data_IF_031587614965
#
_entry.id   IF_031587614965
#
_cell.length_a   1.000
_cell.length_b   1.000
_cell.length_c   1.000
_cell.angle_alpha   90.00
_cell.angle_beta   90.00
_cell.angle_gamma   90.00
#
_symmetry.space_group_name_H-M   'P 1'
#
loop_
_entity.id
_entity.type
_entity.pdbx_description
1 polymer ?
#
# COMPACT_ATOMS: atom_id res chain seq x y z
N UNK A 1 20.87 19.49 5.56
CA UNK A 1 19.74 19.13 4.61
C UNK A 1 19.39 18.20 5.35
N UNK A 2 18.34 17.76 6.07
CA UNK A 2 17.46 17.29 5.96
C UNK A 2 15.92 17.97 6.64
N UNK A 3 15.57 19.30 5.71
CA UNK A 3 14.84 19.73 5.20
C UNK A 3 13.24 19.54 4.67
N UNK A 4 13.90 18.29 3.42
CA UNK A 4 13.10 17.50 2.38
C UNK A 4 11.79 16.67 3.32
N UNK A 5 12.64 15.77 4.08
CA UNK A 5 11.88 14.82 4.36
C UNK A 5 10.81 15.40 5.36
N UNK A 6 9.35 14.85 5.57
CA UNK A 6 8.39 15.10 6.19
C UNK A 6 7.93 13.97 7.43
N UNK A 7 7.98 13.30 8.04
CA UNK A 7 7.49 12.23 8.82
C UNK A 7 6.50 12.05 8.83
N UNK A 8 5.56 13.51 9.21
CA UNK A 8 4.03 13.79 9.41
C UNK A 8 3.34 13.39 8.79
N UNK A 9 3.96 13.64 7.38
CA UNK A 9 3.08 13.02 5.78
C UNK A 9 3.06 11.97 5.69
N UNK A 10 4.25 10.64 6.01
CA UNK A 10 3.53 9.65 6.14
C UNK A 10 2.95 8.79 6.52
N UNK A 11 3.46 9.85 8.45
CA UNK A 11 2.03 9.51 9.15
C UNK A 11 0.78 9.14 8.72
N UNK A 12 0.38 10.65 8.07
CA UNK A 12 -0.86 10.89 7.60
C UNK A 12 -1.48 9.56 6.56
N UNK A 13 -0.78 9.30 5.75
CA UNK A 13 -0.50 8.82 4.88
C UNK A 13 -0.95 7.19 5.20
N UNK A 14 -0.21 6.79 6.12
CA UNK A 14 -0.28 5.17 6.99
C UNK A 14 -1.06 5.10 7.90
N UNK A 15 -2.18 6.22 8.42
CA UNK A 15 -2.96 6.28 9.49
C UNK A 15 -4.35 4.94 8.65
N UNK A 16 -4.80 4.97 7.25
CA UNK A 16 -5.20 3.84 8.02
C UNK A 16 -4.74 2.49 7.49
N UNK A 17 -3.85 2.16 7.39
CA UNK A 17 -3.52 0.87 7.25
C UNK A 17 -2.89 0.37 8.96
N UNK A 18 -2.12 1.72 9.52
CA UNK A 18 -1.73 1.27 10.79
C UNK A 18 -2.60 2.63 11.92
N UNK A 19 -3.37 1.89 12.94
CA UNK A 19 -4.43 3.05 13.12
C UNK A 19 -3.90 3.56 14.21
N UNK A 20 -3.06 2.26 15.19
CA UNK A 20 -2.59 2.73 16.34
C UNK A 20 -1.11 3.38 16.15
N UNK A 21 -0.86 4.82 16.62
CA UNK A 21 0.00 5.66 16.39
C UNK A 21 1.41 5.48 16.84
N UNK A 22 1.29 4.71 18.06
CA UNK A 22 3.17 4.17 18.32
C UNK A 22 3.41 3.33 17.42
N UNK A 23 2.84 2.57 16.54
CA UNK A 23 3.37 1.26 15.95
C UNK A 23 3.43 2.28 14.52
N UNK A 24 2.27 2.94 14.21
CA UNK A 24 2.51 3.99 12.89
C UNK A 24 3.85 4.67 12.99
N UNK A 25 4.13 5.49 14.19
CA UNK A 25 5.20 6.36 14.63
C UNK A 25 6.45 5.55 14.54
N UNK A 26 6.43 4.24 14.82
CA UNK A 26 7.83 3.34 14.95
C UNK A 26 8.17 3.19 13.09
N UNK A 27 7.05 2.36 12.02
CA UNK A 27 7.02 2.11 10.97
C UNK A 27 7.82 3.25 10.49
N UNK A 28 7.09 4.88 10.65
CA UNK A 28 7.45 6.18 10.09
C UNK A 28 9.27 6.17 10.47
N UNK A 29 9.66 5.85 11.11
CA UNK A 29 10.90 6.08 12.37
C UNK A 29 11.61 5.06 11.25
N UNK A 30 11.11 3.40 11.12
CA UNK A 30 11.85 2.83 10.04
C UNK A 30 12.18 3.09 8.49
N UNK A 31 10.81 3.74 8.03
CA UNK A 31 11.29 4.10 6.26
C UNK A 31 11.98 5.40 6.34
N UNK A 32 12.08 6.16 7.77
CA UNK A 32 12.53 8.01 6.54
C UNK A 32 13.95 8.12 8.12
N UNK A 33 13.62 7.49 9.40
CA UNK A 33 14.98 7.59 10.15
C UNK A 33 15.98 6.67 9.77
N UNK A 34 15.94 5.78 9.33
CA UNK A 34 17.38 4.95 9.16
C UNK A 34 17.60 4.73 7.45
N UNK A 35 19.30 3.96 7.46
CA UNK A 35 19.43 4.06 6.17
C UNK A 35 20.05 4.99 5.36
N UNK A 36 21.00 4.97 4.80
CA UNK A 36 21.08 6.06 3.57
C UNK A 36 20.77 7.14 3.46
N UNK A 37 20.40 8.61 2.99
CA UNK A 37 20.09 9.65 2.83
C UNK A 37 19.26 9.09 1.43
N UNK A 38 20.27 8.98 0.33
CA UNK A 38 19.54 9.26 -1.27
C UNK A 38 17.97 7.72 -0.90
N UNK A 39 18.09 6.75 -0.02
CA UNK A 39 17.68 5.72 -0.15
C UNK A 39 16.32 6.49 0.73
N UNK A 40 16.48 6.73 2.01
CA UNK A 40 15.31 7.66 2.40
C UNK A 40 14.46 8.28 1.54
N UNK A 41 15.36 9.20 1.04
CA UNK A 41 14.81 10.66 0.37
C UNK A 41 13.93 10.12 -1.03
N UNK A 42 14.66 8.60 -1.59
CA UNK A 42 13.93 8.40 -2.72
C UNK A 42 12.76 7.77 -2.34
N UNK A 43 12.75 6.69 -1.13
CA UNK A 43 10.86 6.21 -0.73
C UNK A 43 10.26 7.49 -0.12
N UNK A 44 10.93 8.55 0.44
CA UNK A 44 10.13 9.24 0.91
C UNK A 44 8.92 9.94 -0.32
N UNK A 45 9.82 10.40 -1.24
CA UNK A 45 9.24 11.13 -2.73
C UNK A 45 8.21 10.17 -3.16
N UNK A 46 8.48 8.59 -3.42
CA UNK A 46 7.72 7.86 -3.82
C UNK A 46 6.24 7.71 -3.24
N UNK A 47 6.33 7.32 -2.21
CA UNK A 47 5.63 7.54 -1.34
C UNK A 47 4.30 8.48 -0.75
N UNK A 48 4.70 9.92 -0.93
CA UNK A 48 4.30 10.76 -1.42
C UNK A 48 3.62 11.40 -2.64
N UNK A 49 4.19 10.70 -3.90
CA UNK A 49 3.84 10.74 -4.64
C UNK A 49 2.58 10.11 -5.18
N UNK A 50 2.62 8.77 -4.28
CA UNK A 50 1.63 7.79 -4.46
C UNK A 50 0.00 8.59 -4.03
N UNK A 51 0.74 8.97 -2.87
CA UNK A 51 -0.10 9.90 -1.67
C UNK A 51 -1.15 10.94 -2.57
N UNK A 52 -0.73 11.90 -3.09
CA UNK A 52 -1.30 13.05 -4.34
C UNK A 52 -2.11 12.40 -4.80
N UNK A 53 -1.51 11.17 -5.61
CA UNK A 53 -2.65 10.06 -6.89
C UNK A 53 -3.43 9.85 -6.01
N UNK A 54 -3.64 9.24 -5.04
CA UNK A 54 -4.75 8.70 -4.18
C UNK A 54 -5.78 10.39 -3.78
N UNK A 55 -5.23 11.05 -3.21
CA UNK A 55 -6.03 12.48 -3.13
C UNK A 55 -6.19 13.29 -4.41
N UNK A 56 -5.57 12.71 -5.35
CA UNK A 56 -6.27 13.43 -6.98
C UNK A 56 -7.85 12.56 -7.41
N UNK A 57 -7.61 11.16 -6.81
CA UNK A 57 -8.75 10.32 -7.34
C UNK A 57 -10.18 10.68 -6.15
N UNK A 58 -9.66 11.63 -5.49
CA UNK A 58 -10.95 11.90 -4.60
C UNK A 58 -11.30 11.28 -3.08
N UNK A 59 -11.82 11.38 -2.44
CA UNK A 59 -11.76 10.44 -1.21
C UNK A 59 -12.23 8.98 -1.51
N UNK A 60 -11.47 7.87 -0.69
CA UNK A 60 -11.94 6.70 -1.17
C UNK A 60 -12.77 6.25 0.13
N UNK A 61 -13.87 5.91 -0.05
CA UNK A 61 -14.67 5.19 1.31
C UNK A 61 -14.58 4.19 1.47
N UNK A 62 -14.04 3.96 2.78
CA UNK A 62 -13.83 2.76 3.61
C UNK A 62 -12.22 2.65 4.27
N UNK A 63 -12.15 1.46 4.75
CA UNK A 63 -10.67 0.73 5.12
C UNK A 63 -9.88 0.11 3.79
N UNK A 64 -9.06 -0.32 4.26
CA UNK A 64 -8.43 -1.02 2.69
C UNK A 64 -9.16 -2.37 2.70
N UNK A 65 -9.49 -2.65 1.34
CA UNK A 65 -10.21 -4.05 1.07
C UNK A 65 -9.65 -5.09 1.83
N UNK A 66 -10.83 -5.77 2.64
CA UNK A 66 -10.22 -7.12 3.33
C UNK A 66 -9.76 -8.28 2.25
N UNK A 67 -8.68 -7.77 1.57
CA UNK A 67 -7.39 -8.46 0.72
C UNK A 67 -7.14 -9.33 1.56
N UNK A 68 -6.38 -10.73 1.03
CA UNK A 68 -5.44 -10.96 1.35
C UNK A 68 -4.10 -10.41 1.60
N UNK A 69 -3.20 -10.12 2.93
CA UNK A 69 -1.86 -9.74 3.24
C UNK A 69 -1.13 -10.87 3.83
N UNK A 70 -0.09 -10.73 3.34
CA UNK A 70 1.50 -11.36 3.86
C UNK A 70 1.97 -10.31 5.16
N UNK A 71 2.25 -11.15 6.37
CA UNK A 71 3.36 -10.14 7.46
C UNK A 71 4.53 -9.47 6.50
N UNK A 72 5.05 -8.49 7.08
CA UNK A 72 6.26 -8.13 6.60
C UNK A 72 7.37 -8.62 7.81
N UNK A 73 8.00 -9.40 7.90
CA UNK A 73 9.16 -9.75 8.93
C UNK A 73 9.88 -8.99 9.61
N UNK A 74 10.30 -8.90 10.83
CA UNK A 74 10.81 -8.24 11.48
C UNK A 74 12.21 -9.10 11.49
N UNK A 75 13.62 -8.72 10.74
CA UNK A 75 14.31 -9.40 10.75
C UNK A 75 15.48 -8.84 11.75
N UNK A 76 15.74 -9.68 13.05
CA UNK A 76 16.22 -9.38 14.27
C UNK A 76 17.68 -9.94 14.07
N UNK A 77 18.24 -9.82 14.40
CA UNK A 77 20.00 -10.89 14.70
C UNK A 77 19.66 -11.84 15.70
N UNK A 78 20.29 -13.21 15.55
CA UNK A 78 19.90 -14.37 15.89
C UNK A 78 19.94 -13.83 17.52
N UNK A 79 20.83 -13.24 18.42
CA UNK A 79 20.94 -12.87 19.62
C UNK A 79 19.84 -12.64 20.31
N UNK A 80 19.25 -11.20 19.35
CA UNK A 80 17.97 -10.49 19.69
C UNK A 80 16.70 -10.85 19.33
N UNK A 81 16.60 -12.36 18.46
CA UNK A 81 15.26 -12.61 18.09
C UNK A 81 14.86 -13.17 19.56
N UNK A 82 13.00 -13.11 19.72
CA UNK A 82 12.57 -13.42 20.89
C UNK A 82 11.36 -14.12 20.33
N UNK A 83 10.92 -15.16 20.94
CA UNK A 83 9.53 -16.08 19.97
C UNK A 83 8.23 -15.71 19.64
N UNK A 84 8.30 -13.89 20.14
CA UNK A 84 6.91 -13.14 20.06
C UNK A 84 7.33 -11.97 19.11
N UNK A 85 8.72 -11.68 18.86
CA UNK A 85 9.05 -10.47 18.08
C UNK A 85 9.19 -11.07 16.21
N UNK A 86 7.97 -11.25 15.34
CA UNK A 86 7.85 -11.62 14.34
C UNK A 86 7.67 -10.84 13.58
N UNK A 87 7.21 -9.78 13.16
CA UNK A 87 5.85 -8.84 12.02
C UNK A 87 6.18 -7.72 12.55
N UNK A 88 5.84 -6.69 11.80
CA UNK A 88 6.09 -5.53 11.28
C UNK A 88 4.39 -4.91 11.70
N UNK A 89 4.44 -3.88 12.20
CA UNK A 89 2.14 -3.52 11.99
C UNK A 89 2.26 -3.72 10.76
N UNK A 90 2.91 -3.57 9.68
CA UNK A 90 2.04 -2.82 8.53
C UNK A 90 2.20 -4.36 7.30
N UNK A 91 1.34 -4.40 6.92
CA UNK A 91 1.47 -5.95 5.80
C UNK A 91 1.45 -5.62 4.54
N UNK A 92 2.25 -6.65 3.72
CA UNK A 92 1.87 -6.41 2.45
C UNK A 92 1.00 -7.07 1.68
N UNK A 93 -0.28 -6.11 1.37
CA UNK A 93 -1.56 -6.76 0.34
C UNK A 93 -0.48 -7.47 -1.13
N UNK A 94 -1.23 -8.38 -1.24
CA UNK A 94 -1.25 -9.47 -2.23
C UNK A 94 -2.00 -9.13 -3.66
N UNK A 95 -3.10 -8.32 -3.45
CA UNK A 95 -3.91 -8.16 -4.80
C UNK A 95 -3.06 -7.50 -5.95
N UNK A 96 -1.95 -6.29 -5.68
CA UNK A 96 -1.60 -5.53 -6.74
C UNK A 96 -0.53 -6.44 -7.17
N UNK A 97 -0.07 -7.42 -6.67
CA UNK A 97 1.17 -8.40 -7.05
C UNK A 97 0.73 -9.36 -8.24
N UNK A 98 -0.83 -10.32 -7.38
CA UNK A 98 -1.29 -10.93 -8.24
C UNK A 98 -1.82 -10.50 -9.52
N UNK A 99 -2.18 -9.34 -9.95
CA UNK A 99 -1.99 -9.15 -11.33
C UNK A 99 -0.85 -8.91 -12.12
N UNK A 100 0.84 -9.49 -11.39
CA UNK A 100 1.71 -9.60 -12.36
C UNK A 100 2.27 -11.44 -12.09
N UNK A 101 1.72 -11.54 -11.22
CA UNK A 101 2.18 -13.57 -11.32
C UNK A 101 0.83 -13.92 -10.60
N UNK A 102 0.15 -15.31 -10.62
CA UNK A 102 -0.75 -15.74 -10.41
C UNK A 102 -0.20 -16.19 -9.01
N UNK A 103 -1.65 -16.19 -8.36
CA UNK A 103 -1.60 -16.82 -6.77
C UNK A 103 -1.06 -18.17 -6.66
N UNK A 104 0.32 -18.11 -5.50
CA UNK A 104 0.19 -19.56 -5.41
C UNK A 104 1.78 -19.91 -6.44
N UNK A 105 1.64 -19.40 -7.19
CA UNK A 105 3.21 -19.37 -8.49
C UNK A 105 4.62 -18.98 -7.61
N UNK A 106 5.47 -19.56 -8.03
CA UNK A 106 6.75 -18.98 -7.94
C UNK A 106 7.34 -17.40 -8.21
N UNK A 107 6.89 -17.62 -8.84
CA UNK A 107 6.93 -15.88 -9.45
C UNK A 107 6.37 -14.81 -8.42
N UNK A 108 5.43 -15.28 -8.27
CA UNK A 108 4.35 -14.64 -6.93
C UNK A 108 5.41 -14.19 -5.88
N UNK A 109 5.68 -15.76 -5.16
CA UNK A 109 6.79 -15.69 -4.05
C UNK A 109 7.89 -15.00 -3.87
N UNK A 110 8.62 -14.80 -5.27
CA UNK A 110 9.78 -13.92 -5.75
C UNK A 110 9.98 -12.52 -5.60
N UNK A 111 8.47 -12.25 -5.98
CA UNK A 111 7.83 -11.09 -6.10
C UNK A 111 7.74 -10.41 -4.41
N UNK A 112 7.09 -10.92 -3.90
CA UNK A 112 7.18 -11.05 -2.02
C UNK A 112 8.75 -11.12 -1.66
N UNK A 113 9.49 -12.04 -2.07
CA UNK A 113 10.55 -11.59 -1.49
C UNK A 113 11.20 -10.81 -1.65
N UNK A 114 11.46 -10.19 -2.88
CA UNK A 114 12.21 -8.33 -3.36
C UNK A 114 11.66 -7.93 -2.47
N UNK A 115 10.35 -7.47 -2.18
CA UNK A 115 9.99 -6.48 -1.02
C UNK A 115 9.96 -6.52 -0.12
N UNK A 116 9.90 -7.72 0.47
CA UNK A 116 10.39 -8.10 1.82
C UNK A 116 11.37 -8.26 2.46
N UNK A 117 12.71 -8.44 1.47
CA UNK A 117 13.91 -8.57 1.88
C UNK A 117 14.90 -7.54 1.85
N UNK A 118 15.68 -7.57 2.45
CA UNK A 118 16.68 -5.97 3.04
C UNK A 118 16.57 -5.46 4.52
N UNK A 119 16.96 -4.40 4.81
CA UNK A 119 16.78 -3.72 5.97
C UNK A 119 15.49 -3.28 6.16
N UNK A 120 15.10 -2.78 7.36
CA UNK A 120 13.80 -1.94 7.70
C UNK A 120 13.12 -0.77 6.82
N UNK A 121 14.12 -0.20 6.69
CA UNK A 121 14.06 1.27 5.72
C UNK A 121 13.13 1.10 4.34
N UNK A 122 13.56 -0.70 3.37
CA UNK A 122 13.65 -0.87 2.47
C UNK A 122 12.20 -1.58 2.25
N UNK A 123 12.46 -2.91 3.15
CA UNK A 123 11.05 -3.82 3.41
C UNK A 123 9.28 -2.86 3.84
N UNK A 124 9.70 -2.03 5.13
CA UNK A 124 8.97 -1.24 5.28
C UNK A 124 8.21 0.25 4.09
N UNK A 125 9.42 0.34 2.96
CA UNK A 125 8.78 1.17 2.16
C UNK A 125 8.29 0.63 1.19
N UNK A 126 8.33 -0.49 0.72
CA UNK A 126 8.28 -0.93 -0.38
C UNK A 126 6.72 -1.69 -0.15
N UNK A 127 6.24 -1.83 1.38
CA UNK A 127 4.80 -2.40 1.82
C UNK A 127 3.85 -1.56 2.24
N UNK A 128 4.35 -0.18 1.90
CA UNK A 128 3.78 1.29 2.00
C UNK A 128 3.61 1.67 0.80
N UNK A 129 4.36 1.68 -0.55
CA UNK A 129 4.44 1.87 -1.45
C UNK A 129 2.77 0.64 -2.13
N UNK A 130 2.76 -0.65 -2.15
CA UNK A 130 2.19 -1.50 -2.22
C UNK A 130 1.06 -0.90 -1.82
N UNK A 131 0.68 -0.92 -0.68
CA UNK A 131 -0.82 -0.41 0.00
C UNK A 131 -0.99 0.88 -0.54
N UNK A 132 -0.40 1.78 -0.93
CA UNK A 132 -0.90 2.81 -1.83
C UNK A 132 -1.40 2.34 -3.28
N UNK A 133 -0.45 1.49 -3.48
CA UNK A 133 -1.21 1.05 -5.19
C UNK A 133 -2.81 0.25 -5.18
N UNK A 134 -2.29 -0.53 -4.24
CA UNK A 134 -3.67 -1.82 -4.10
C UNK A 134 -5.19 -0.71 -3.78
N UNK A 135 -4.79 0.62 -2.77
CA UNK A 135 -5.99 1.78 -2.68
C UNK A 135 -6.09 2.74 -4.31
N UNK A 136 -5.15 2.86 -4.72
CA UNK A 136 -5.48 3.14 -6.30
C UNK A 136 -5.93 2.50 -7.08
N UNK A 137 -5.40 1.41 -7.58
CA UNK A 137 -5.95 0.11 -7.79
C UNK A 137 -7.61 -0.03 -8.13
N UNK A 138 -7.91 -0.26 -7.16
CA UNK A 138 -9.30 -0.22 -5.85
C UNK A 138 -10.14 0.61 -6.40
N UNK A 139 -9.56 2.23 -6.57
CA UNK A 139 -10.31 3.67 -6.93
C UNK A 139 -10.59 3.47 -8.11
N UNK A 140 -9.71 3.52 -9.16
CA UNK A 140 -9.81 3.14 -10.25
C UNK A 140 -10.68 2.38 -10.92
N UNK A 141 -10.82 1.17 -10.61
CA UNK A 141 -11.45 0.14 -10.68
C UNK A 141 -13.16 0.94 -10.59
N UNK A 142 -13.79 1.43 -9.42
CA UNK A 142 -14.83 2.30 -8.88
C UNK A 142 -15.15 3.27 -10.11
N UNK A 143 -13.97 3.93 -10.35
CA UNK A 143 -14.01 5.02 -11.39
C UNK A 143 -14.69 4.38 -12.44
N UNK A 144 -13.95 3.30 -13.19
CA UNK A 144 -14.57 2.77 -14.29
C UNK A 144 -15.59 2.20 -14.37
N UNK A 145 -16.27 0.94 -13.37
CA UNK A 145 -17.52 0.51 -12.65
C UNK A 145 -18.67 1.88 -13.28
N UNK A 146 -18.33 2.68 -12.23
CA UNK A 146 -19.67 3.91 -12.40
C UNK A 146 -19.85 4.69 -13.82
N UNK A 147 -18.17 4.70 -14.67
CA UNK A 147 -18.67 5.11 -15.85
C UNK A 147 -19.59 3.76 -16.99
N UNK A 148 -19.80 2.54 -16.57
CA UNK A 148 -19.88 1.90 -17.24
C UNK A 148 -21.33 1.48 -17.10
N UNK A 149 -21.97 1.55 -16.10
CA UNK A 149 -23.24 2.00 -15.03
C UNK A 149 -24.21 3.10 -15.90
N UNK A 150 -23.22 4.46 -15.85
CA UNK A 150 -23.96 5.37 -16.27
C UNK A 150 -24.38 5.31 -17.78
N UNK A 151 -23.52 4.37 -18.65
CA UNK A 151 -24.16 4.33 -19.61
C UNK A 151 -25.35 3.38 -20.06
N UNK A 152 -25.86 2.72 -19.51
CA UNK A 152 -27.11 2.30 -19.22
C UNK A 152 -28.51 2.76 -19.35
N UNK A 153 -28.78 3.34 -20.28
CA UNK A 153 -30.25 3.95 -20.34
C UNK A 153 -31.04 2.45 -21.01
N UNK A 154 -31.85 2.36 -20.22
CA UNK A 154 -33.40 1.39 -20.63
C UNK A 154 -33.86 2.22 -22.15
N UNK A 155 -33.59 1.72 -23.07
CA UNK A 155 -34.64 1.60 -24.12
C UNK A 155 -35.85 1.25 -23.58
N UNK A 156 -36.63 2.80 -24.06
CA UNK A 156 -37.97 2.41 -23.92
C UNK A 156 -38.80 1.56 -25.06
N UNK A 157 -39.31 0.61 -24.58
CA UNK A 157 -40.24 -0.19 -25.79
C UNK A 157 -40.84 1.13 -26.32
N UNK A 158 -40.85 0.79 -27.57
CA UNK A 158 -42.00 1.37 -28.55
C UNK A 158 -43.28 1.14 -28.15
N UNK A 159 -44.21 1.61 -28.12
CA UNK A 159 -45.34 1.48 -27.78
C UNK A 159 -46.21 1.69 -29.75
N UNK A 160 -46.01 0.18 -30.54
CA UNK A 160 -47.16 -0.05 -31.62
C UNK A 160 -48.50 0.59 -31.37
N UNK A 161 -49.25 1.07 -32.74
CA UNK A 161 -50.24 1.69 -32.69
C UNK A 161 -51.13 0.63 -33.01
N UNK A 162 -52.99 1.42 -32.76
CA UNK A 162 -53.54 0.81 -32.81
C UNK A 162 -54.62 2.24 -33.70
#
# INVERSE_FOLDING_TARGET
MSALIRPSRIEALLAPWIPDAEERAFVVRCIVGEGPIHHRGASYTLICLLGLLLEALGPGEGPPRAGESLPVPLRLPPHLARDDDHDYPLSLPLAPLTRLAPEGSPELAALVDCLTDGPPHHALANAAMVSLLDALFARAERAGAGRAGAGAEPASAGTEPA
#
